data_IF_705641964849
#
_entry.id   IF_705641964849
#
_cell.length_a   1.000
_cell.length_b   1.000
_cell.length_c   1.000
_cell.angle_alpha   90.00
_cell.angle_beta   90.00
_cell.angle_gamma   90.00
#
_symmetry.space_group_name_H-M   'P 1'
#
loop_
_entity.id
_entity.type
_entity.pdbx_description
1 polymer ?
#
# COMPACT_ATOMS: atom_id res chain seq x y z
N UNK A 1 -24.78 -0.24 14.72
CA UNK A 1 -23.61 1.08 14.08
C UNK A 1 -22.61 0.53 13.98
N UNK A 2 -22.16 0.44 13.06
CA UNK A 2 -20.48 -0.17 12.75
C UNK A 2 -19.29 1.28 13.08
N UNK A 3 -18.88 1.54 14.13
CA UNK A 3 -18.19 2.16 14.84
C UNK A 3 -17.00 1.75 13.82
N UNK A 4 -15.51 2.40 13.36
CA UNK A 4 -14.49 2.10 12.97
C UNK A 4 -13.40 1.34 13.33
N UNK A 5 -13.68 1.17 14.90
CA UNK A 5 -13.00 0.01 15.29
C UNK A 5 -13.77 -1.53 14.98
N UNK A 6 -15.05 -1.60 14.98
CA UNK A 6 -16.02 -3.01 14.62
C UNK A 6 -15.94 -3.20 13.18
N UNK A 7 -15.83 -2.24 12.19
CA UNK A 7 -15.01 -2.06 10.92
C UNK A 7 -13.57 -2.79 10.57
N UNK A 8 -12.58 -2.35 11.79
CA UNK A 8 -11.13 -2.13 11.23
C UNK A 8 -11.42 -3.95 11.79
N UNK A 9 -11.47 -4.27 12.85
CA UNK A 9 -11.48 -5.99 13.66
C UNK A 9 -11.90 -6.64 12.60
N UNK A 10 -12.96 -6.54 12.05
CA UNK A 10 -13.83 -7.04 10.46
C UNK A 10 -12.85 -7.38 9.51
N UNK A 11 -11.93 -6.65 8.95
CA UNK A 11 -11.52 -5.93 8.14
C UNK A 11 -9.95 -7.21 8.19
N UNK A 12 -9.80 -7.19 9.55
CA UNK A 12 -8.12 -7.67 10.06
C UNK A 12 -8.76 -9.29 10.19
N UNK A 13 -10.27 -9.64 10.58
CA UNK A 13 -10.27 -11.02 10.59
C UNK A 13 -10.16 -11.56 9.78
N UNK A 14 -11.15 -11.26 8.39
CA UNK A 14 -11.18 -11.14 7.06
C UNK A 14 -9.59 -11.67 6.31
N UNK A 15 -8.68 -10.14 6.11
CA UNK A 15 -7.47 -10.79 6.07
C UNK A 15 -6.57 -12.02 6.67
N UNK A 16 -7.18 -12.46 8.06
CA UNK A 16 -6.39 -13.37 8.99
C UNK A 16 -6.98 -14.51 8.15
N UNK A 17 -8.17 -14.84 7.64
CA UNK A 17 -9.09 -15.99 7.24
C UNK A 17 -8.52 -16.63 6.08
N UNK A 18 -7.54 -15.47 5.26
CA UNK A 18 -6.44 -16.19 4.15
C UNK A 18 -5.44 -16.85 4.03
N UNK A 19 -5.84 -17.91 3.05
CA UNK A 19 -4.75 -18.80 3.48
C UNK A 19 -3.49 -18.44 2.49
N UNK A 20 -1.94 -18.85 2.74
CA UNK A 20 -0.90 -18.55 1.96
C UNK A 20 -0.84 -18.99 0.64
N UNK A 21 -1.61 -20.20 0.33
CA UNK A 21 -1.38 -20.90 -0.67
C UNK A 21 -2.52 -19.50 -1.85
N UNK A 22 -3.62 -19.36 -1.48
CA UNK A 22 -4.36 -18.31 -2.21
C UNK A 22 -3.56 -16.68 -2.52
N UNK A 23 -3.19 -16.19 -1.54
CA UNK A 23 -2.29 -15.12 -1.33
C UNK A 23 -1.16 -15.35 -2.31
N UNK A 24 -0.39 -16.63 -2.77
CA UNK A 24 0.78 -16.75 -3.17
C UNK A 24 0.08 -17.16 -4.85
N UNK A 25 -1.12 -17.42 -4.88
CA UNK A 25 -1.72 -17.64 -6.53
C UNK A 25 -2.47 -16.53 -7.12
N UNK A 26 -2.82 -15.44 -6.01
CA UNK A 26 -2.86 -13.88 -6.37
C UNK A 26 -1.90 -13.14 -7.14
N UNK A 27 -0.73 -13.34 -6.71
CA UNK A 27 0.07 -11.98 -6.61
C UNK A 27 0.40 -12.11 -7.83
N UNK A 28 0.85 -12.50 -9.30
CA UNK A 28 1.11 -12.30 -10.49
C UNK A 28 -0.02 -11.44 -11.12
N UNK A 29 -1.41 -11.93 -10.55
CA UNK A 29 -2.24 -11.61 -11.13
C UNK A 29 -2.70 -10.16 -10.79
N UNK A 30 -2.09 -9.79 -9.40
CA UNK A 30 -2.09 -8.47 -9.01
C UNK A 30 -1.01 -7.48 -9.75
N UNK A 31 0.09 -8.19 -9.87
CA UNK A 31 1.46 -7.44 -10.09
C UNK A 31 1.10 -7.05 -11.31
N UNK A 32 0.32 -8.08 -12.81
CA UNK A 32 -0.14 -7.78 -13.93
C UNK A 32 -0.35 -6.58 -14.06
N UNK A 33 -1.62 -6.06 -12.89
CA UNK A 33 -2.75 -5.48 -13.10
C UNK A 33 -1.79 -3.96 -12.94
N UNK A 34 -0.66 -4.23 -11.98
CA UNK A 34 -0.08 -3.14 -11.36
C UNK A 34 0.87 -2.57 -12.63
N UNK A 35 1.50 -3.39 -13.07
CA UNK A 35 2.42 -2.83 -13.59
C UNK A 35 2.28 -2.62 -15.36
N UNK A 36 0.75 -3.03 -15.48
CA UNK A 36 0.22 -2.32 -17.35
C UNK A 36 -0.61 -0.99 -16.61
N UNK A 37 -1.09 -0.74 -15.50
CA UNK A 37 -1.65 0.49 -15.55
C UNK A 37 -1.17 1.74 -15.98
N UNK A 38 -1.57 2.70 -16.34
CA UNK A 38 -1.06 4.52 -16.68
C UNK A 38 -0.34 4.93 -16.03
N UNK A 39 -1.04 5.00 -14.51
CA UNK A 39 -0.04 4.99 -13.35
C UNK A 39 1.80 4.69 -13.01
N UNK A 40 1.36 3.53 -13.52
CA UNK A 40 3.00 2.76 -13.04
C UNK A 40 3.70 3.24 -14.46
N UNK A 41 2.87 2.48 -15.57
CA UNK A 41 3.62 3.07 -17.06
C UNK A 41 4.65 4.57 -16.83
N UNK A 42 3.71 5.73 -16.11
CA UNK A 42 4.26 6.80 -16.70
C UNK A 42 4.74 7.60 -15.53
N UNK A 43 4.68 6.28 -14.31
CA UNK A 43 6.06 6.76 -12.78
C UNK A 43 7.30 6.69 -12.96
N UNK A 44 8.13 7.73 -12.77
CA UNK A 44 9.40 7.58 -12.18
C UNK A 44 9.83 7.09 -10.61
N UNK A 45 9.29 7.77 -10.36
CA UNK A 45 9.13 7.28 -8.56
C UNK A 45 8.04 6.87 -7.96
N UNK A 46 8.62 5.42 -7.42
CA UNK A 46 7.42 4.57 -6.76
C UNK A 46 7.79 4.29 -5.80
N UNK A 47 6.41 4.84 -4.69
CA UNK A 47 6.25 4.54 -3.54
C UNK A 47 5.76 3.03 -3.29
N UNK A 48 6.07 2.01 -2.63
CA UNK A 48 5.60 0.36 -2.57
C UNK A 48 6.25 0.11 -0.94
N UNK A 49 5.29 -0.84 -0.76
CA UNK A 49 5.00 -0.86 1.08
C UNK A 49 5.75 -2.64 0.69
N UNK A 50 6.77 -3.26 1.88
CA UNK A 50 6.82 -4.17 2.00
C UNK A 50 6.40 -5.05 2.47
N UNK A 51 5.57 -5.70 1.94
CA UNK A 51 4.37 -6.34 2.59
C UNK A 51 4.19 -7.39 3.90
N UNK A 52 3.64 -7.10 5.00
CA UNK A 52 3.32 -8.25 6.23
C UNK A 52 3.03 -9.39 5.83
N UNK A 53 2.73 -10.62 6.16
CA UNK A 53 1.95 -12.04 6.15
C UNK A 53 0.45 -11.36 5.68
N UNK A 54 0.01 -12.10 4.82
CA UNK A 54 -1.26 -12.19 4.18
C UNK A 54 -1.98 -11.01 3.66
N UNK A 55 -0.97 -9.85 3.43
CA UNK A 55 -1.12 -8.60 2.98
C UNK A 55 -0.50 -9.09 1.33
N UNK A 56 -0.70 -8.11 0.11
CA UNK A 56 -0.84 -7.99 -1.10
C UNK A 56 0.50 -8.10 -1.07
N UNK A 57 1.56 -9.01 -1.76
CA UNK A 57 2.76 -8.85 -1.97
C UNK A 57 3.11 -8.19 -3.26
N UNK A 58 3.70 -6.78 -3.28
CA UNK A 58 4.44 -6.05 -4.02
C UNK A 58 5.69 -6.69 -4.38
N UNK A 59 6.76 -7.48 -3.97
CA UNK A 59 8.18 -7.81 -4.07
C UNK A 59 8.55 -8.12 -5.62
N UNK A 60 7.44 -8.48 -6.82
CA UNK A 60 7.39 -8.74 -7.64
C UNK A 60 6.55 -7.44 -8.51
N UNK A 61 6.36 -6.53 -8.03
CA UNK A 61 6.15 -5.06 -8.28
C UNK A 61 7.56 -3.97 -8.78
N UNK A 62 8.12 -4.42 -6.99
CA UNK A 62 9.63 -3.62 -6.68
C UNK A 62 10.78 -4.13 -7.76
N UNK A 63 10.65 -5.45 -7.99
CA UNK A 63 11.55 -6.13 -9.00
C UNK A 63 11.31 -5.69 -10.65
N UNK A 64 10.37 -5.61 -11.15
CA UNK A 64 10.07 -5.31 -12.36
C UNK A 64 10.33 -3.57 -12.20
N UNK A 65 10.20 -3.02 -11.41
CA UNK A 65 10.09 -1.39 -11.28
C UNK A 65 11.70 -0.89 -11.23
N UNK A 66 12.32 -1.57 -10.35
CA UNK A 66 14.21 -1.40 -10.38
C UNK A 66 14.61 -2.32 -11.91
N UNK A 67 14.07 -3.29 -12.45
CA UNK A 67 14.56 -3.85 -14.02
C UNK A 67 14.06 -3.16 -14.90
N UNK A 68 13.50 -1.82 -14.74
CA UNK A 68 12.87 -0.92 -15.57
C UNK A 68 13.45 0.39 -15.26
N UNK A 69 14.45 0.96 -14.87
CA UNK A 69 14.96 2.12 -14.42
C UNK A 69 14.24 2.92 -13.34
N UNK A 70 13.04 2.33 -12.87
CA UNK A 70 12.69 3.36 -12.01
C UNK A 70 12.85 3.34 -10.42
N UNK A 71 12.63 4.60 -9.91
CA UNK A 71 13.16 4.57 -8.73
C UNK A 71 11.92 3.98 -7.77
N UNK A 72 12.58 2.98 -7.04
CA UNK A 72 11.53 2.31 -5.61
C UNK A 72 11.58 3.00 -4.20
N UNK A 73 10.74 3.37 -3.90
CA UNK A 73 11.00 3.97 -2.33
C UNK A 73 9.92 3.05 -1.59
N UNK A 74 10.27 2.80 -0.31
CA UNK A 74 9.43 2.45 0.64
C UNK A 74 9.24 2.99 2.28
N UNK A 75 7.80 2.91 2.74
CA UNK A 75 8.18 3.33 4.23
C UNK A 75 8.58 3.18 5.58
N UNK A 76 9.13 3.89 5.68
CA UNK A 76 10.43 3.81 7.02
C UNK A 76 9.04 4.77 8.10
N UNK A 77 9.04 3.98 9.43
CA UNK A 77 8.10 4.67 10.59
C UNK A 77 9.82 5.18 11.34
N UNK A 78 9.98 6.43 11.66
CA UNK A 78 10.79 6.48 12.50
C UNK A 78 11.16 7.50 13.49
N UNK A 79 9.89 7.20 13.90
CA UNK A 79 8.79 7.63 15.30
C UNK A 79 7.18 7.46 15.71
N UNK A 80 6.81 7.20 16.23
CA UNK A 80 5.09 6.94 16.54
C UNK A 80 4.26 7.72 15.55
N UNK A 81 4.75 8.68 14.99
CA UNK A 81 4.11 9.27 14.12
C UNK A 81 4.60 9.79 12.54
N UNK A 82 5.71 9.55 12.52
CA UNK A 82 6.20 10.22 11.12
C UNK A 82 6.78 8.84 10.58
N UNK A 83 6.23 9.28 9.10
CA UNK A 83 7.08 7.98 8.05
C UNK A 83 7.85 8.73 7.07
N UNK A 84 8.61 8.49 7.05
CA UNK A 84 9.57 8.58 5.81
C UNK A 84 9.53 7.98 4.18
N UNK A 85 9.57 8.35 3.38
CA UNK A 85 9.69 7.36 1.90
C UNK A 85 11.68 7.19 1.79
N UNK A 86 12.05 5.75 1.80
CA UNK A 86 13.28 5.64 1.85
C UNK A 86 13.56 4.96 0.43
N UNK A 87 14.28 4.90 -0.53
CA UNK A 87 14.85 4.54 -1.63
C UNK A 87 15.53 2.76 -1.19
N UNK A 88 14.78 1.83 -2.01
CA UNK A 88 15.41 0.33 -1.99
C UNK A 88 16.00 0.63 -3.33
N UNK A 89 17.30 0.13 -3.46
CA UNK A 89 17.55 -0.34 -4.15
C UNK A 89 17.69 -2.07 -4.90
N UNK A 90 17.24 -2.65 -3.63
CA UNK A 90 17.53 -3.96 -4.03
C UNK A 90 16.55 -4.75 -3.13
N UNK A 91 16.07 -5.72 -3.00
CA UNK A 91 15.15 -6.67 -1.82
C UNK A 91 16.33 -7.42 -1.31
N UNK A 92 17.58 -7.54 -1.70
CA UNK A 92 18.46 -8.48 -1.03
C UNK A 92 19.27 -7.50 -0.19
N UNK A 93 18.92 -5.98 0.05
CA UNK A 93 19.73 -5.23 0.89
C UNK A 93 18.39 -5.07 2.45
N UNK A 94 17.47 -5.49 2.24
CA UNK A 94 16.34 -5.44 3.36
C UNK A 94 16.73 -5.93 4.64
N UNK A 95 16.89 -4.91 5.79
CA UNK A 95 16.96 -5.51 7.04
C UNK A 95 15.80 -6.25 7.50
N UNK A 96 16.01 -6.97 9.03
CA UNK A 96 14.56 -6.75 9.75
C UNK A 96 14.54 -5.74 11.05
N UNK A 97 13.66 -4.81 10.98
CA UNK A 97 13.68 -3.73 11.66
C UNK A 97 12.56 -4.03 13.13
N UNK A 98 12.40 -2.94 13.98
CA UNK A 98 11.33 -3.80 15.08
C UNK A 98 10.04 -4.14 14.82
N UNK A 99 9.61 -5.10 15.60
CA UNK A 99 8.08 -5.76 15.17
C UNK A 99 8.69 -6.91 13.93
N UNK A 100 10.25 -7.25 13.44
CA UNK A 100 10.14 -7.90 12.54
C UNK A 100 10.13 -7.37 11.11
N UNK A 101 9.28 -6.10 11.38
CA UNK A 101 9.36 -5.47 9.86
C UNK A 101 10.70 -5.46 8.89
N UNK A 102 10.09 -5.76 7.40
CA UNK A 102 10.85 -5.36 6.66
C UNK A 102 11.29 -4.04 6.33
N UNK A 103 12.52 -3.36 6.52
CA UNK A 103 13.23 -1.98 6.26
C UNK A 103 14.24 -1.87 5.20
N UNK A 104 14.73 -1.36 4.54
CA UNK A 104 16.23 -0.77 4.47
C UNK A 104 17.16 -0.43 5.04
N UNK A 105 18.30 -1.35 5.02
CA UNK A 105 19.31 -0.58 5.45
C UNK A 105 19.88 0.19 5.62
N UNK A 106 20.29 1.25 6.74
CA UNK A 106 21.01 2.59 6.78
C UNK A 106 22.23 2.41 6.55
N UNK A 107 22.71 3.68 5.87
CA UNK A 107 22.12 5.34 5.60
C UNK A 107 20.86 5.36 4.84
N UNK A 108 19.96 5.63 5.03
CA UNK A 108 18.60 6.10 4.40
C UNK A 108 18.48 7.22 3.21
N UNK A 109 18.46 7.13 1.92
CA UNK A 109 18.25 7.77 1.17
C UNK A 109 16.99 8.05 0.54
N UNK A 110 16.38 9.56 1.77
CA UNK A 110 15.03 9.55 1.41
C UNK A 110 14.37 11.07 0.56
N UNK A 111 13.47 10.59 0.00
CA UNK A 111 12.53 11.58 -1.03
C UNK A 111 11.75 12.92 -0.44
N UNK A 112 11.25 13.61 -0.39
CA UNK A 112 10.66 14.64 -0.55
C UNK A 112 8.95 13.46 -1.43
N UNK A 113 8.13 13.31 -0.44
CA UNK A 113 6.88 12.66 -0.74
C UNK A 113 6.15 13.79 -1.85
N UNK A 114 6.42 14.77 -2.13
CA UNK A 114 5.73 15.45 -3.38
C UNK A 114 6.31 15.15 -4.76
N UNK A 115 7.87 14.57 -5.08
CA UNK A 115 8.60 13.76 -5.61
C UNK A 115 8.10 12.28 -6.41
N UNK A 116 6.86 12.04 -5.19
CA UNK A 116 6.79 10.68 -5.56
C UNK A 116 5.60 10.70 -6.46
N UNK A 117 5.31 10.16 -8.04
CA UNK A 117 4.58 9.89 -8.72
C UNK A 117 3.33 8.91 -8.64
N UNK A 118 3.42 7.92 -8.12
CA UNK A 118 2.93 6.96 -7.66
C UNK A 118 3.62 6.40 -6.18
N UNK A 119 1.90 6.21 -5.77
CA UNK A 119 2.14 5.73 -3.52
C UNK A 119 1.07 4.08 -3.88
N UNK A 120 1.71 3.17 -4.18
CA UNK A 120 0.67 2.10 -3.42
C UNK A 120 0.08 1.68 -2.06
N UNK A 121 -0.45 1.93 -1.81
CA UNK A 121 -0.96 1.83 -0.17
C UNK A 121 -1.69 1.11 0.28
N UNK A 122 -1.18 0.35 1.52
CA UNK A 122 -1.92 -0.78 2.04
C UNK A 122 -3.19 -0.27 2.63
N UNK A 123 -3.83 -1.22 3.28
CA UNK A 123 -5.21 -1.56 4.21
C UNK A 123 -5.73 -2.64 4.81
N UNK A 124 -6.32 -2.76 5.82
CA UNK A 124 -7.14 -3.48 6.14
C UNK A 124 -8.23 -3.99 5.26
N UNK A 125 -9.01 -2.98 5.01
CA UNK A 125 -10.10 -2.90 3.97
C UNK A 125 -10.14 -2.03 3.70
N UNK A 126 -10.88 -1.81 2.15
CA UNK A 126 -11.09 -0.88 1.33
C UNK A 126 -12.55 -0.81 0.68
N UNK A 127 -13.49 0.64 0.64
CA UNK A 127 -14.62 0.40 -0.24
C UNK A 127 -14.75 1.03 -1.44
N UNK A 128 -15.57 0.43 -2.37
CA UNK A 128 -15.67 1.12 -3.79
C UNK A 128 -15.48 3.02 -4.05
N UNK A 129 -15.70 3.90 -2.54
CA UNK A 129 -15.39 4.87 -2.97
C UNK A 129 -14.32 5.72 -2.34
N UNK A 130 -13.29 4.58 -2.45
CA UNK A 130 -12.27 5.24 -1.96
C UNK A 130 -11.70 4.85 -0.35
N UNK A 131 -12.66 4.74 0.30
CA UNK A 131 -12.47 4.82 1.60
C UNK A 131 -11.43 3.57 2.45
N UNK A 132 -10.60 4.27 3.14
CA UNK A 132 -9.20 3.03 3.41
C UNK A 132 -9.28 2.70 5.14
N UNK A 133 -9.20 1.57 5.57
CA UNK A 133 -9.44 1.13 6.58
C UNK A 133 -7.86 0.66 6.84
N UNK A 134 -7.26 1.64 7.80
CA UNK A 134 -5.82 1.13 8.15
C UNK A 134 -5.94 0.29 9.28
N UNK A 135 -4.33 0.19 10.09
CA UNK A 135 -4.04 -0.12 10.94
C UNK A 135 -4.19 0.13 12.78
N UNK A 136 -4.74 1.41 12.23
CA UNK A 136 -5.26 2.14 13.33
C UNK A 136 -3.74 3.31 13.84
N UNK A 137 -2.62 3.67 13.32
CA UNK A 137 -1.79 4.13 13.64
C UNK A 137 -1.47 5.70 13.22
N UNK A 138 -2.22 5.93 11.58
CA UNK A 138 -2.97 6.85 10.60
C UNK A 138 -1.14 7.34 10.30
N UNK A 139 -0.13 6.44 10.02
CA UNK A 139 0.94 6.77 9.43
C UNK A 139 0.66 7.63 8.03
N UNK A 140 -0.49 6.63 7.00
CA UNK A 140 -0.30 7.01 5.47
C UNK A 140 -1.49 7.97 5.29
N UNK A 141 -2.51 8.47 6.50
CA UNK A 141 -3.27 9.69 6.39
C UNK A 141 -2.65 10.69 6.71
N UNK A 142 -1.65 10.44 7.91
CA UNK A 142 -0.75 11.63 7.85
C UNK A 142 0.41 11.84 6.52
N UNK A 143 1.11 11.12 5.85
CA UNK A 143 2.18 10.69 5.28
C UNK A 143 1.43 11.71 3.55
N UNK A 144 0.19 10.91 3.43
CA UNK A 144 -0.75 11.46 2.24
C UNK A 144 -1.08 12.60 2.35
N UNK A 145 -1.63 13.74 3.11
CA UNK A 145 -2.39 14.69 3.51
C UNK A 145 -2.23 15.75 2.54
N UNK A 146 -0.74 16.34 2.44
CA UNK A 146 -0.06 17.38 1.46
C UNK A 146 0.12 16.88 0.31
N UNK A 147 -0.50 16.00 -0.53
CA UNK A 147 0.31 15.09 -1.68
C UNK A 147 -1.50 14.87 -2.08
N UNK A 148 -1.56 15.04 -3.99
CA UNK A 148 -2.52 14.55 -4.36
C UNK A 148 -2.98 13.92 -4.45
N UNK A 149 -4.66 13.56 -4.57
CA UNK A 149 -5.01 11.95 -4.31
C UNK A 149 -5.16 11.43 -5.56
N UNK A 150 -4.67 12.08 -7.35
CA UNK A 150 -4.41 11.19 -8.03
C UNK A 150 -3.07 10.20 -7.89
N UNK A 151 -2.35 10.58 -7.37
CA UNK A 151 -0.93 9.32 -7.02
C UNK A 151 -1.46 8.85 -6.01
N UNK A 152 -2.31 7.98 -5.67
CA UNK A 152 -2.65 6.96 -4.66
C UNK A 152 -2.93 5.87 -5.24
N UNK A 153 -2.75 5.09 -5.10
CA UNK A 153 -3.54 3.44 -5.53
C UNK A 153 -3.97 2.51 -4.26
N UNK A 154 -4.64 2.30 -3.97
CA UNK A 154 -4.74 1.30 -2.51
C UNK A 154 -5.02 0.31 -3.26
N UNK A 155 -4.11 -0.94 -2.58
CA UNK A 155 -3.48 -2.07 -2.69
C UNK A 155 -3.89 -3.14 -1.97
N UNK A 156 -5.14 -4.11 -2.31
CA UNK A 156 -6.11 -5.37 -1.48
C UNK A 156 -6.19 -6.45 -2.27
N UNK A 157 -6.19 -7.63 -1.95
CA UNK A 157 -7.11 -8.66 -1.94
C UNK A 157 -8.38 -7.94 -2.85
N UNK A 158 -9.24 -8.75 -3.51
CA UNK A 158 -10.77 -8.36 -3.65
C UNK A 158 -11.40 -8.91 -2.65
N UNK A 159 -10.92 -9.87 -1.82
CA UNK A 159 -11.81 -10.13 -0.73
C UNK A 159 -12.40 -8.85 0.44
N UNK A 160 -11.25 -8.44 0.50
CA UNK A 160 -10.87 -6.84 1.71
C UNK A 160 -11.90 -5.29 0.72
N UNK A 161 -12.25 -5.99 -0.26
CA UNK A 161 -13.75 -4.74 -0.69
C UNK A 161 -14.62 -4.98 0.07
N UNK A 162 -15.37 -3.60 0.79
CA UNK A 162 -16.45 -3.47 1.73
C UNK A 162 -17.15 -2.94 0.55
N UNK A 163 -18.66 -4.02 0.48
CA UNK A 163 -20.02 -3.38 -0.13
C UNK A 163 -20.83 -2.14 0.54
N UNK A 164 -20.25 -1.86 1.62
CA UNK A 164 -20.74 -0.68 2.94
C UNK A 164 -19.33 0.07 2.70
N UNK A 165 -19.58 1.96 2.57
CA UNK A 165 -18.78 2.40 2.95
C UNK A 165 -18.34 2.34 4.11
N UNK A 166 -16.55 2.53 4.52
CA UNK A 166 -16.31 2.68 5.53
C UNK A 166 -16.30 3.98 5.94
N UNK A 167 -16.26 3.78 7.34
CA UNK A 167 -16.61 4.95 8.71
C UNK A 167 -15.11 6.04 7.80
N UNK A 168 -15.02 7.12 7.75
CA UNK A 168 -13.79 7.96 7.59
C UNK A 168 -14.64 9.21 8.34
N UNK A 169 -12.98 9.47 8.75
CA UNK A 169 -12.88 10.88 9.60
C UNK A 169 -12.18 12.16 9.31
N UNK A 170 -12.17 13.23 9.51
CA UNK A 170 -11.76 14.20 8.56
C UNK A 170 -10.32 14.50 8.06
N UNK A 171 -9.39 13.26 8.56
CA UNK A 171 -7.92 13.31 8.62
C UNK A 171 -7.75 12.22 7.43
N UNK A 172 -8.46 10.79 7.44
CA UNK A 172 -8.63 9.81 6.56
C UNK A 172 -8.29 10.37 5.45
N UNK A 173 -7.59 9.62 4.10
CA UNK A 173 -7.30 9.98 2.87
C UNK A 173 -7.93 9.06 1.97
N UNK A 174 -8.94 9.47 1.37
CA UNK A 174 -9.28 8.52 0.34
C UNK A 174 -8.37 8.47 -0.96
N UNK A 175 -8.58 7.09 -1.55
CA UNK A 175 -7.79 6.46 -2.43
C UNK A 175 -8.62 6.78 -4.26
N UNK A 176 -8.03 7.55 -4.86
CA UNK A 176 -8.23 7.64 -6.54
C UNK A 176 -8.83 6.39 -7.14
N UNK A 177 -7.91 5.31 -6.69
CA UNK A 177 -8.14 4.16 -7.12
C UNK A 177 -7.69 3.14 -6.19
N UNK A 178 -8.12 1.91 -6.58
CA UNK A 178 -7.98 0.54 -5.77
C UNK A 178 -7.46 -0.80 -6.64
N UNK A 179 -6.58 -1.32 -6.70
CA UNK A 179 -6.15 -2.61 -7.33
C UNK A 179 -6.41 -3.89 -6.80
N UNK A 180 -6.53 -4.40 -7.37
CA UNK A 180 -7.07 -5.90 -7.14
C UNK A 180 -6.48 -6.86 -7.83
N UNK A 181 -6.37 -8.59 -7.49
CA UNK A 181 -6.35 -9.22 -8.78
C UNK A 181 -7.10 -9.76 -9.78
N UNK A 182 -8.33 -8.94 -9.46
CA UNK A 182 -9.26 -8.85 -10.28
C UNK A 182 -9.03 -7.70 -11.41
N UNK A 183 -8.43 -6.69 -11.54
CA UNK A 183 -8.70 -5.48 -11.88
C UNK A 183 -8.48 -3.87 -10.88
N UNK A 184 -8.28 -2.85 -11.55
CA UNK A 184 -8.32 -2.00 -11.07
C UNK A 184 -10.14 -1.05 -10.90
N UNK A 185 -10.37 -0.65 -9.66
CA UNK A 185 -11.46 0.16 -9.51
C UNK A 185 -11.13 1.64 -9.53
N UNK A 186 -11.81 2.53 -10.39
CA UNK A 186 -11.88 3.80 -10.12
C UNK A 186 -12.90 4.42 -9.21
N UNK A 187 -12.13 4.70 -8.14
CA UNK A 187 -13.00 5.60 -6.71
C UNK A 187 -13.78 6.57 -7.24
N UNK A 188 -14.42 6.77 -6.60
CA UNK A 188 -16.06 7.97 -7.17
C UNK A 188 -16.34 8.60 -6.36
#
# INVERSE_FOLDING_TARGET
MNTKEAVRQACKSQRAALSVADCRSWTPMLTNQIVNSPEYTSAKNIMAYLAMPKEANLDDVIRHALEHDKSVYVPVCTDKTTMIAVRLKSLESIVRGVLNIRIPAEPYDIIDPCDLDLILVPGAGFDRQGGRMGMGNGYYDRFLKELSPSTFMGVCWTIQLWETPIPMEALDQRMSKIVTEQGIIHCV
#
